data_IF_751004661204
#
_entry.id   IF_751004661204
#
_cell.length_a   1.000
_cell.length_b   1.000
_cell.length_c   1.000
_cell.angle_alpha   90.00
_cell.angle_beta   90.00
_cell.angle_gamma   90.00
#
_symmetry.space_group_name_H-M   'P 1'
#
loop_
_entity.id
_entity.type
_entity.pdbx_description
1 polymer ?
#
# COMPACT_ATOMS: atom_id res chain seq x y z
N UNK A 1 21.30 -13.44 -8.29
CA UNK A 1 21.75 -12.73 -9.34
C UNK A 1 19.68 -12.08 -9.63
N UNK A 2 19.10 -13.32 -9.55
CA UNK A 2 17.45 -12.77 -10.03
C UNK A 2 16.58 -11.41 -9.28
N UNK A 3 17.18 -11.38 -7.92
CA UNK A 3 16.64 -10.81 -6.97
C UNK A 3 17.55 -9.72 -6.76
N UNK A 4 18.63 -9.43 -7.37
CA UNK A 4 19.60 -8.56 -6.54
C UNK A 4 20.58 -8.19 -7.68
N UNK A 5 20.52 -8.96 -9.01
CA UNK A 5 21.75 -8.59 -9.81
C UNK A 5 20.54 -8.15 -11.24
N UNK A 6 21.81 -7.60 -12.30
CA UNK A 6 21.24 -7.10 -13.38
C UNK A 6 21.14 -7.68 -14.57
N UNK A 7 20.41 -8.50 -14.77
CA UNK A 7 20.15 -9.36 -15.72
C UNK A 7 19.27 -9.46 -16.86
N UNK A 8 17.61 -8.41 -16.77
CA UNK A 8 16.52 -8.33 -17.70
C UNK A 8 16.16 -7.00 -17.41
N UNK A 9 15.76 -6.41 -18.24
CA UNK A 9 14.92 -4.63 -17.56
C UNK A 9 13.90 -5.36 -16.33
N UNK A 10 12.96 -5.96 -17.04
CA UNK A 10 11.93 -6.16 -15.50
C UNK A 10 12.37 -7.32 -14.44
N UNK A 11 13.51 -7.29 -14.49
CA UNK A 11 13.93 -7.73 -13.05
C UNK A 11 14.77 -7.04 -12.32
N UNK A 12 14.34 -5.74 -12.82
CA UNK A 12 15.39 -4.27 -12.17
C UNK A 12 16.24 -3.83 -13.25
N UNK A 13 16.61 -2.60 -13.09
CA UNK A 13 17.42 -1.46 -13.69
C UNK A 13 18.17 -1.07 -12.62
N UNK A 14 19.81 -0.43 -12.60
CA UNK A 14 20.38 -0.05 -11.91
C UNK A 14 19.35 1.49 -11.00
N UNK A 15 18.90 1.88 -12.37
CA UNK A 15 17.55 3.37 -11.77
C UNK A 15 16.58 2.89 -10.46
N UNK A 16 15.83 1.62 -11.21
CA UNK A 16 15.01 0.98 -10.48
C UNK A 16 15.14 0.59 -9.20
N UNK A 17 16.31 0.08 -9.02
CA UNK A 17 16.99 -0.60 -7.50
C UNK A 17 17.49 0.62 -6.85
N UNK A 18 17.90 1.51 -7.63
CA UNK A 18 18.07 2.87 -6.76
C UNK A 18 16.84 3.55 -5.76
N UNK A 19 15.76 3.70 -6.75
CA UNK A 19 14.28 3.55 -6.19
C UNK A 19 14.30 3.01 -5.27
N UNK A 20 13.97 1.64 -5.19
CA UNK A 20 13.78 0.25 -4.56
C UNK A 20 14.49 0.52 -3.06
N UNK A 21 15.19 0.85 -3.34
CA UNK A 21 16.33 0.97 -2.10
C UNK A 21 16.18 2.47 -1.32
N UNK A 22 15.65 3.64 -1.84
CA UNK A 22 15.57 4.85 -1.15
C UNK A 22 14.10 4.50 -0.28
N UNK A 23 12.78 3.57 -1.15
CA UNK A 23 11.61 3.93 -0.86
C UNK A 23 11.96 2.66 0.38
N UNK A 24 13.07 1.64 0.16
CA UNK A 24 12.47 0.61 1.49
C UNK A 24 13.19 1.60 3.17
N UNK A 25 14.33 1.97 3.07
CA UNK A 25 15.28 3.20 3.97
C UNK A 25 13.95 3.86 4.23
N UNK A 26 12.91 4.38 3.18
CA UNK A 26 11.86 5.62 3.81
C UNK A 26 10.64 4.47 4.77
N UNK A 27 10.32 3.96 4.39
CA UNK A 27 9.31 2.71 4.76
C UNK A 27 10.12 1.98 6.01
N UNK A 28 11.28 2.07 6.31
CA UNK A 28 11.77 1.12 7.42
C UNK A 28 11.89 -0.23 7.03
N UNK A 29 11.79 -0.73 5.61
CA UNK A 29 11.76 -2.11 5.52
C UNK A 29 13.23 -3.04 5.04
N UNK A 30 13.25 -3.56 4.88
CA UNK A 30 14.22 -4.23 4.54
C UNK A 30 14.42 -4.78 2.73
N UNK A 31 13.02 -4.59 2.30
CA UNK A 31 13.35 -4.54 0.95
C UNK A 31 12.14 -4.30 0.33
N UNK A 32 12.12 -3.48 -1.06
CA UNK A 32 10.94 -2.83 -1.86
C UNK A 32 10.70 -3.34 -3.04
N UNK A 33 9.59 -3.28 -3.68
CA UNK A 33 9.54 -3.14 -4.98
C UNK A 33 8.80 -2.42 -5.76
N UNK A 34 9.13 -1.94 -6.90
CA UNK A 34 8.15 -0.75 -7.86
C UNK A 34 7.77 -1.52 -8.73
N UNK A 35 6.13 -1.15 -8.90
CA UNK A 35 5.13 -1.59 -10.12
C UNK A 35 4.53 -0.36 -10.80
N UNK A 36 4.27 -1.03 -11.77
CA UNK A 36 3.23 -0.09 -12.73
C UNK A 36 2.22 0.89 -12.30
N UNK A 37 2.06 0.53 -10.97
CA UNK A 37 0.93 1.73 -10.39
C UNK A 37 0.37 0.90 -9.43
N UNK A 38 0.46 2.46 -8.37
CA UNK A 38 -0.48 1.67 -6.88
C UNK A 38 -1.55 0.61 -6.53
N UNK A 39 -2.39 0.66 -7.79
CA UNK A 39 -3.42 -0.42 -8.15
C UNK A 39 -2.89 -1.50 -8.37
N UNK A 40 -1.64 -1.88 -9.35
CA UNK A 40 -0.90 -3.09 -9.88
C UNK A 40 -0.48 -3.72 -8.26
N UNK A 41 -0.21 -2.29 -7.05
CA UNK A 41 0.95 -3.06 -6.16
C UNK A 41 0.10 -3.57 -5.02
N UNK A 42 -1.57 -3.77 -5.43
CA UNK A 42 -2.66 -4.17 -4.61
C UNK A 42 -3.20 -5.03 -5.17
N UNK A 43 -3.12 -5.23 -6.60
CA UNK A 43 -3.65 -6.55 -6.97
C UNK A 43 -2.36 -7.74 -6.73
N UNK A 44 -1.11 -7.30 -6.88
CA UNK A 44 -0.24 -8.13 -7.14
C UNK A 44 -0.30 -8.93 -5.33
N UNK A 45 -0.57 -8.10 -4.52
CA UNK A 45 -0.24 -8.48 -3.25
C UNK A 45 -1.32 -9.30 -2.91
N UNK A 46 -2.76 -9.45 -3.38
CA UNK A 46 -3.58 -9.25 -3.06
C UNK A 46 -3.72 -11.46 -3.78
N UNK A 47 -3.39 -11.04 -5.28
CA UNK A 47 -3.76 -12.32 -5.88
C UNK A 47 -1.82 -13.14 -5.67
N UNK A 48 -0.88 -12.79 -5.18
CA UNK A 48 0.27 -13.34 -4.65
C UNK A 48 -0.01 -14.42 -3.12
N UNK A 49 -1.02 -13.96 -2.22
CA UNK A 49 -1.22 -14.37 -0.85
C UNK A 49 -2.41 -14.75 -0.96
N UNK A 50 -3.34 -15.18 -1.84
CA UNK A 50 -4.38 -15.65 -2.10
C UNK A 50 -4.58 -16.80 -2.41
N UNK A 51 -5.37 -17.60 -2.72
CA UNK A 51 -5.81 -18.97 -3.20
C UNK A 51 -7.32 -19.45 -3.49
N UNK A 52 -7.94 -20.20 -4.49
CA UNK A 52 -9.38 -20.47 -4.42
C UNK A 52 -10.17 -20.89 -2.98
N UNK A 53 -10.55 -20.54 -2.95
CA UNK A 53 -11.24 -20.52 -1.66
C UNK A 53 -10.80 -19.94 -0.36
N UNK A 54 -10.30 -19.13 -0.53
CA UNK A 54 -10.12 -18.00 0.38
C UNK A 54 -10.89 -16.85 0.83
N UNK A 55 -10.51 -16.38 1.80
CA UNK A 55 -11.11 -15.10 1.97
C UNK A 55 -10.13 -13.98 2.15
N UNK A 56 -10.48 -12.52 1.46
CA UNK A 56 -9.82 -11.12 1.75
C UNK A 56 -10.33 -10.21 2.28
N UNK A 57 -10.24 -9.78 3.58
CA UNK A 57 -10.71 -8.89 4.47
C UNK A 57 -9.92 -7.41 3.79
N UNK A 58 -11.29 -6.56 3.38
CA UNK A 58 -10.81 -4.92 2.93
C UNK A 58 -11.68 -4.42 4.16
N UNK A 59 -11.34 -2.62 4.40
CA UNK A 59 -12.31 -2.10 5.33
C UNK A 59 -12.95 -1.25 4.23
N UNK A 60 -13.87 -1.05 4.50
CA UNK A 60 -15.01 -0.91 3.99
C UNK A 60 -15.28 0.88 3.08
N UNK A 61 -14.07 1.31 3.61
CA UNK A 61 -13.70 2.79 3.28
C UNK A 61 -12.52 2.76 2.15
N UNK A 62 -12.15 1.52 1.63
CA UNK A 62 -11.11 0.91 0.81
C UNK A 62 -10.52 2.10 -0.20
N UNK A 63 -9.78 2.05 -0.76
CA UNK A 63 -9.87 3.17 -2.47
C UNK A 63 -10.98 2.41 -3.64
N UNK A 64 -12.03 3.07 -3.93
CA UNK A 64 -13.38 2.29 -4.87
C UNK A 64 -12.61 1.82 -5.64
N UNK A 65 -11.53 1.49 -6.58
CA UNK A 65 -11.22 0.80 -7.65
C UNK A 65 -11.29 -0.68 -7.39
N UNK A 66 -10.55 -0.96 -5.89
CA UNK A 66 -10.27 -2.33 -5.03
C UNK A 66 -11.85 -2.80 -4.82
N UNK A 67 -13.01 -2.15 -4.84
CA UNK A 67 -14.13 -3.04 -4.85
C UNK A 67 -14.35 -3.76 -5.88
N UNK A 68 -14.23 -3.27 -7.28
CA UNK A 68 -14.79 -4.06 -8.41
C UNK A 68 -13.88 -4.98 -8.72
N UNK A 69 -12.61 -4.67 -8.47
CA UNK A 69 -11.64 -5.80 -8.84
C UNK A 69 -12.20 -6.93 -8.04
N UNK A 70 -12.18 -6.65 -6.19
CA UNK A 70 -12.43 -7.95 -5.53
C UNK A 70 -13.88 -9.02 -6.15
N UNK A 71 -14.73 -7.77 -6.32
CA UNK A 71 -16.36 -8.29 -6.60
C UNK A 71 -15.94 -8.62 -7.72
N UNK A 72 -15.22 -8.52 -8.88
CA UNK A 72 -15.08 -9.44 -10.33
C UNK A 72 -14.52 -10.15 -10.48
N UNK A 73 -13.17 -9.70 -10.29
CA UNK A 73 -11.96 -10.31 -10.73
C UNK A 73 -11.59 -11.69 -9.80
N UNK A 74 -11.59 -10.98 -8.44
CA UNK A 74 -11.12 -11.99 -7.51
C UNK A 74 -11.86 -12.85 -7.11
N UNK A 75 -13.43 -12.75 -7.00
CA UNK A 75 -14.54 -13.69 -7.56
C UNK A 75 -14.55 -14.76 -8.61
N UNK A 76 -13.68 -14.98 -9.23
CA UNK A 76 -14.14 -15.37 -10.96
C UNK A 76 -13.07 -16.64 -10.48
N UNK A 77 -11.60 -15.90 -9.62
CA UNK A 77 -10.90 -17.21 -9.29
C UNK A 77 -10.91 -17.66 -7.78
N UNK A 78 -12.24 -17.84 -7.09
CA UNK A 78 -12.54 -18.29 -6.45
C UNK A 78 -12.49 -17.40 -4.99
N UNK A 79 -11.90 -16.65 -4.93
CA UNK A 79 -11.43 -15.40 -3.81
C UNK A 79 -12.70 -14.82 -3.12
N UNK A 80 -13.02 -14.80 -1.81
CA UNK A 80 -14.39 -14.00 -1.48
C UNK A 80 -13.65 -13.00 -0.95
N UNK A 81 -14.43 -11.67 -1.11
CA UNK A 81 -13.77 -10.76 -0.49
C UNK A 81 -15.05 -10.70 1.13
N UNK A 82 -14.64 -9.72 2.09
CA UNK A 82 -15.65 -9.59 2.97
C UNK A 82 -14.84 -7.92 3.61
N UNK A 83 -15.68 -7.41 3.66
CA UNK A 83 -15.59 -5.71 3.65
C UNK A 83 -16.08 -5.64 5.72
N UNK A 84 -14.99 -4.68 6.20
CA UNK A 84 -14.85 -4.70 7.60
C UNK A 84 -15.17 -2.95 7.76
N UNK A 85 -15.65 -2.81 9.07
CA UNK A 85 -15.73 -1.45 9.70
C UNK A 85 -14.50 -0.91 9.52
N UNK A 86 -13.43 0.12 9.27
CA UNK A 86 -12.39 0.51 9.54
C UNK A 86 -12.51 0.96 11.10
N UNK A 87 -13.15 0.68 11.86
CA UNK A 87 -13.52 1.32 13.27
C UNK A 87 -12.73 0.31 14.38
N UNK A 88 -13.27 -0.87 13.39
CA UNK A 88 -13.57 -2.45 13.93
C UNK A 88 -12.11 -2.34 15.03
N UNK A 89 -11.14 -1.83 14.68
CA UNK A 89 -10.12 -2.06 15.60
C UNK A 89 -9.81 -3.53 16.08
N UNK A 90 -9.16 -3.94 17.78
CA UNK A 90 -9.31 -6.08 17.73
C UNK A 90 -10.36 -6.45 17.45
N UNK A 91 -11.82 -5.93 17.37
CA UNK A 91 -12.70 -6.59 17.05
C UNK A 91 -12.64 -7.41 15.65
N UNK A 92 -11.69 -6.54 14.50
CA UNK A 92 -11.36 -8.11 13.44
C UNK A 92 -10.84 -9.44 13.96
N UNK A 93 -10.88 -9.58 15.05
CA UNK A 93 -10.61 -11.16 15.24
C UNK A 93 -12.08 -12.12 15.32
N UNK A 94 -12.89 -11.07 15.18
CA UNK A 94 -14.52 -12.27 15.02
C UNK A 94 -14.65 -12.75 13.61
N UNK A 95 -14.01 -11.63 12.45
CA UNK A 95 -13.67 -12.11 11.03
C UNK A 95 -12.94 -13.27 10.84
N UNK A 96 -11.72 -13.18 12.01
CA UNK A 96 -10.31 -13.98 10.99
C UNK A 96 -10.59 -15.39 11.28
N UNK A 97 -10.07 -16.26 10.04
CA UNK A 97 -10.40 -17.80 10.59
C UNK A 97 -9.41 -18.07 9.36
N UNK A 98 -9.35 -19.83 9.79
CA UNK A 98 -7.72 -20.43 9.00
C UNK A 98 -8.29 -20.55 7.29
N UNK A 99 -9.26 -19.59 6.54
CA UNK A 99 -9.66 -19.55 5.12
C UNK A 99 -9.44 -17.80 5.25
N UNK A 100 -9.21 -17.40 5.97
CA UNK A 100 -8.44 -15.84 5.69
C UNK A 100 -7.02 -15.81 4.86
N UNK A 101 -6.93 -15.62 4.13
CA UNK A 101 -5.58 -15.59 3.07
C UNK A 101 -4.64 -13.90 3.19
N UNK A 102 -5.86 -12.47 3.85
CA UNK A 102 -4.87 -11.89 3.71
C UNK A 102 -6.00 -10.56 4.59
N UNK A 103 -5.33 -9.54 5.24
CA UNK A 103 -6.40 -8.26 5.42
C UNK A 103 -5.62 -7.23 5.30
N UNK A 104 -6.55 -6.39 4.39
CA UNK A 104 -5.81 -4.73 3.87
C UNK A 104 -6.51 -4.53 4.88
N UNK A 105 -5.44 -3.18 4.89
CA UNK A 105 -5.96 -2.18 5.99
C UNK A 105 -5.68 -0.59 4.90
N UNK A 106 -6.46 0.65 5.27
CA UNK A 106 -6.19 1.83 4.43
C UNK A 106 -6.25 3.17 5.52
N UNK A 107 -5.85 3.56 5.35
CA UNK A 107 -5.49 4.67 7.32
C UNK A 107 -4.48 5.49 6.50
N UNK A 108 -5.24 6.75 6.44
CA UNK A 108 -7.16 7.28 6.13
C UNK A 108 -7.32 6.19 5.21
N UNK A 109 -8.64 5.89 5.21
CA UNK A 109 -9.39 4.97 4.38
C UNK A 109 -9.50 6.77 3.01
N UNK A 110 -9.35 6.06 2.33
CA UNK A 110 -9.54 6.76 0.92
C UNK A 110 -11.23 7.21 0.42
N UNK A 111 -12.13 6.99 0.97
CA UNK A 111 -13.84 7.40 0.74
C UNK A 111 -14.38 8.29 2.09
N UNK A 112 -14.06 7.50 2.82
CA UNK A 112 -14.45 8.77 4.18
C UNK A 112 -13.42 9.07 4.91
N UNK A 113 -11.79 8.83 5.08
CA UNK A 113 -11.04 9.29 5.89
C UNK A 113 -10.98 8.87 7.32
N UNK A 114 -11.86 7.83 7.89
CA UNK A 114 -11.65 7.24 9.12
C UNK A 114 -9.68 6.63 9.13
N UNK A 115 -9.40 6.87 10.68
CA UNK A 115 -8.04 6.17 10.92
C UNK A 115 -8.34 5.18 11.60
N UNK A 116 -7.63 4.19 11.36
CA UNK A 116 -7.69 2.99 11.44
C UNK A 116 -6.60 2.77 13.18
N UNK A 117 -7.02 1.69 13.82
CA UNK A 117 -6.22 1.07 14.92
C UNK A 117 -5.34 -0.13 14.21
N UNK A 118 -4.22 0.18 13.64
CA UNK A 118 -3.49 -0.81 12.55
C UNK A 118 -2.89 -1.51 13.84
N UNK A 119 -2.60 -1.08 15.01
CA UNK A 119 -1.54 -1.72 15.92
C UNK A 119 -2.52 -3.02 16.67
N UNK A 120 -3.79 -2.67 16.63
CA UNK A 120 -5.00 -3.79 16.93
C UNK A 120 -5.11 -4.70 16.23
N UNK A 121 -5.55 -4.09 14.84
CA UNK A 121 -5.68 -5.15 13.48
C UNK A 121 -4.47 -6.26 13.68
N UNK A 122 -3.43 -5.28 13.21
CA UNK A 122 -1.97 -5.95 13.06
C UNK A 122 -1.67 -7.08 14.04
N UNK A 123 -1.89 -6.44 15.42
CA UNK A 123 -1.63 -7.77 16.32
C UNK A 123 -2.84 -8.97 16.64
N UNK A 124 -4.14 -8.61 16.13
CA UNK A 124 -5.35 -9.61 16.11
C UNK A 124 -4.76 -10.93 14.94
N UNK A 125 -4.38 -10.09 13.67
CA UNK A 125 -3.93 -10.92 12.54
C UNK A 125 -2.76 -11.53 12.51
N UNK A 126 -2.00 -11.09 13.42
CA UNK A 126 -0.69 -12.18 13.68
C UNK A 126 -0.69 -13.32 14.67
N UNK A 127 -1.45 -12.88 15.69
CA UNK A 127 -1.81 -14.02 16.81
C UNK A 127 -2.45 -15.35 16.13
N UNK A 128 -2.98 -15.48 14.43
CA UNK A 128 -3.34 -16.00 14.29
C UNK A 128 -2.73 -16.65 12.25
N UNK A 129 -1.56 -16.11 12.73
CA UNK A 129 -0.91 -16.46 11.21
C UNK A 129 -1.63 -15.28 9.94
N UNK A 130 -2.20 -14.64 10.00
CA UNK A 130 -2.29 -13.92 9.03
C UNK A 130 -1.82 -12.81 8.78
N UNK A 131 -0.97 -12.58 7.30
CA UNK A 131 -0.76 -11.64 6.91
C UNK A 131 -1.27 -10.20 6.96
N UNK A 132 -1.03 -9.53 6.95
CA UNK A 132 -1.33 -7.82 6.98
C UNK A 132 -1.00 -7.25 5.45
N UNK A 133 -1.26 -6.15 5.05
CA UNK A 133 -1.20 -5.16 3.96
C UNK A 133 -1.74 -3.98 4.27
N UNK A 134 -1.20 -2.73 4.23
CA UNK A 134 -1.76 -1.83 4.34
C UNK A 134 -1.43 -0.13 3.13
N UNK A 135 -2.34 0.24 2.66
CA UNK A 135 -2.47 1.47 1.29
C UNK A 135 -2.15 2.67 2.59
N UNK A 136 -0.65 2.94 2.55
CA UNK A 136 -0.51 4.12 3.46
C UNK A 136 -0.14 5.25 2.22
N UNK A 137 -0.72 5.36 0.77
CA UNK A 137 -0.50 6.28 0.04
C UNK A 137 -0.96 7.91 0.80
N UNK A 138 -2.26 7.95 1.65
CA UNK A 138 -2.39 9.20 2.23
C UNK A 138 -1.35 9.46 3.29
N UNK A 139 -1.03 8.84 4.35
CA UNK A 139 -0.37 9.05 5.34
C UNK A 139 1.18 9.51 4.61
N UNK A 140 1.65 8.57 3.90
CA UNK A 140 3.06 8.42 3.15
C UNK A 140 3.77 7.83 4.45
N UNK A 141 5.23 7.18 3.94
CA UNK A 141 6.33 6.79 4.97
C UNK A 141 7.13 7.85 5.74
N UNK A 142 6.54 8.75 5.47
CA UNK A 142 7.03 10.21 6.26
C UNK A 142 6.36 10.62 7.42
N UNK A 143 4.80 10.17 7.36
CA UNK A 143 3.52 10.26 8.60
C UNK A 143 3.81 9.45 9.45
N UNK A 144 3.64 8.03 8.28
CA UNK A 144 3.02 6.41 9.00
C UNK A 144 3.88 5.71 8.50
N UNK A 145 4.56 5.24 9.19
CA UNK A 145 5.00 3.42 8.69
C UNK A 145 4.52 2.29 9.60
N UNK A 146 3.73 1.99 8.69
CA UNK A 146 3.35 0.83 8.70
C UNK A 146 3.64 -0.51 9.60
N UNK A 147 4.77 -0.91 8.85
CA UNK A 147 5.86 -1.75 9.21
C UNK A 147 6.07 -1.70 10.33
N UNK A 148 6.24 -0.34 11.08
CA UNK A 148 6.55 -0.12 12.88
C UNK A 148 5.50 -0.47 13.58
N UNK A 149 4.30 -0.46 13.31
CA UNK A 149 2.98 -0.94 13.73
C UNK A 149 2.51 -1.87 13.34
N UNK A 150 3.12 -2.67 12.76
CA UNK A 150 3.43 -4.03 13.07
C UNK A 150 2.50 -4.91 11.57
N UNK A 151 2.31 -4.05 10.99
CA UNK A 151 1.88 -4.22 9.53
C UNK A 151 2.72 -5.26 8.82
N UNK A 152 2.56 -6.45 7.92
CA UNK A 152 3.67 -7.32 7.18
C UNK A 152 3.64 -6.04 5.79
N UNK A 153 3.34 -5.67 5.32
CA UNK A 153 3.30 -5.24 3.79
C UNK A 153 2.78 -3.55 3.73
N UNK A 154 3.67 -2.92 3.64
CA UNK A 154 3.25 -1.68 2.91
C UNK A 154 2.90 -1.20 1.86
N UNK A 155 2.11 -0.65 1.38
CA UNK A 155 2.16 -0.12 0.08
C UNK A 155 1.73 1.27 -0.29
N UNK A 156 2.17 1.78 -1.33
CA UNK A 156 2.31 2.99 -1.92
C UNK A 156 1.54 3.25 -3.59
N UNK A 157 0.97 4.15 -3.71
CA UNK A 157 1.08 5.30 -4.52
C UNK A 157 1.72 6.09 -5.28
N UNK A 158 2.92 5.30 -5.85
CA UNK A 158 4.13 6.29 -5.63
C UNK A 158 3.95 8.09 -6.68
N UNK A 159 2.61 7.76 -7.52
CA UNK A 159 2.16 8.19 -8.35
C UNK A 159 1.59 9.76 -7.74
N UNK A 160 1.36 9.72 -6.24
CA UNK A 160 0.87 11.18 -5.38
C UNK A 160 1.86 11.38 -4.99
N UNK A 161 2.18 11.35 -3.52
CA UNK A 161 2.60 12.22 -2.86
C UNK A 161 4.33 11.79 -3.02
N UNK A 162 4.60 10.81 -3.28
CA UNK A 162 6.14 10.16 -3.40
C UNK A 162 7.02 11.33 -4.63
N UNK A 163 6.52 10.61 -5.89
CA UNK A 163 6.83 11.97 -7.14
C UNK A 163 6.42 13.27 -7.40
N UNK A 164 4.91 13.64 -6.31
CA UNK A 164 4.72 14.86 -6.15
C UNK A 164 4.31 15.75 -7.74
N UNK A 165 4.40 14.90 -8.75
CA UNK A 165 4.48 16.00 -10.00
C UNK A 165 3.04 15.90 -10.69
N UNK A 166 2.51 14.97 -10.79
CA UNK A 166 1.42 14.49 -11.50
C UNK A 166 2.07 14.00 -13.11
N UNK A 167 3.34 13.33 -13.20
CA UNK A 167 3.87 12.93 -14.44
C UNK A 167 4.23 10.90 -14.26
N UNK A 168 3.87 10.95 -13.33
CA UNK A 168 4.16 9.30 -13.35
C UNK A 168 3.32 8.48 -13.14
N UNK A 169 3.41 7.27 -13.02
CA UNK A 169 2.58 6.27 -12.52
C UNK A 169 3.10 5.08 -12.07
N UNK A 170 3.13 5.03 -11.03
CA UNK A 170 3.87 3.97 -10.19
C UNK A 170 3.27 3.76 -8.97
N UNK A 171 3.26 2.14 -8.35
CA UNK A 171 3.46 1.69 -7.08
C UNK A 171 4.57 1.09 -6.83
N UNK A 172 4.54 0.80 -5.05
CA UNK A 172 5.69 0.54 -4.48
C UNK A 172 4.99 -0.77 -3.52
N UNK A 173 5.61 -1.55 -2.59
CA UNK A 173 5.40 -2.51 -1.96
C UNK A 173 6.98 -2.53 -0.77
N UNK A 174 6.47 -2.35 0.12
CA UNK A 174 7.79 -2.36 1.26
C UNK A 174 7.92 -3.44 2.27
N UNK A 175 8.36 -4.40 2.74
CA UNK A 175 8.04 -5.03 3.48
C UNK A 175 9.59 -5.64 4.29
N UNK A 176 9.87 -6.48 5.34
CA UNK A 176 10.84 -6.83 6.43
C UNK A 176 10.88 -8.19 5.69
N UNK A 177 10.26 -9.02 5.24
CA UNK A 177 10.16 -10.70 5.38
C UNK A 177 10.97 -10.74 3.89
N UNK A 178 12.31 -12.01 3.90
CA UNK A 178 12.47 -11.79 2.56
C UNK A 178 11.75 -13.07 1.90
N UNK A 179 11.41 -14.12 2.17
CA UNK A 179 10.62 -15.28 1.87
C UNK A 179 9.52 -14.35 1.13
N UNK A 180 8.46 -13.28 1.75
CA UNK A 180 7.33 -12.88 1.08
C UNK A 180 7.72 -12.27 0.37
N UNK A 181 9.19 -11.70 0.34
CA UNK A 181 9.56 -10.35 -0.57
C UNK A 181 10.17 -11.14 -2.00
N UNK A 182 10.57 -12.44 -1.91
CA UNK A 182 10.59 -13.21 -3.10
C UNK A 182 9.77 -14.10 -3.61
N UNK A 183 8.33 -14.24 -2.99
CA UNK A 183 7.13 -14.45 -3.29
C UNK A 183 6.37 -13.60 -4.15
N UNK A 184 6.33 -12.27 -3.91
CA UNK A 184 5.91 -11.40 -4.68
C UNK A 184 6.75 -10.96 -5.78
N UNK A 185 8.22 -11.04 -5.78
CA UNK A 185 8.97 -10.64 -6.44
C UNK A 185 8.65 -11.62 -8.10
N UNK A 186 8.62 -13.26 -7.48
CA UNK A 186 8.26 -13.85 -8.22
C UNK A 186 7.03 -13.89 -9.30
N UNK A 187 5.94 -12.95 -8.25
CA UNK A 187 4.79 -13.06 -8.80
C UNK A 187 4.59 -12.16 -9.75
N UNK A 188 5.09 -10.44 -9.60
CA UNK A 188 5.08 -9.92 -10.28
C UNK A 188 6.28 -10.20 -11.92
N UNK A 189 6.95 -10.66 -11.60
CA UNK A 189 7.63 -11.30 -13.21
C UNK A 189 7.00 -11.95 -13.65
N UNK A 190 5.71 -12.85 -13.40
CA UNK A 190 4.88 -13.73 -13.93
C UNK A 190 4.10 -12.91 -14.24
N UNK A 191 3.70 -11.98 -13.75
CA UNK A 191 2.34 -10.54 -13.81
C UNK A 191 2.94 -10.25 -15.33
N UNK A 192 4.46 -9.73 -15.75
CA UNK A 192 4.95 -8.79 -16.43
C UNK A 192 5.26 -7.09 -15.48
N UNK A 193 4.82 -7.46 -14.52
CA UNK A 193 4.56 -6.10 -13.95
C UNK A 193 6.73 -5.71 -14.18
N UNK A 194 6.47 -4.34 -14.21
CA UNK A 194 8.00 -3.90 -14.33
C UNK A 194 7.71 -2.09 -14.79
N UNK A 195 9.08 -1.26 -14.69
CA UNK A 195 8.73 0.02 -14.40
C UNK A 195 9.97 0.59 -15.03
N UNK A 196 9.91 1.46 -16.26
CA UNK A 196 10.76 2.37 -16.61
C UNK A 196 12.29 2.79 -15.95
N UNK A 197 13.46 2.74 -16.56
CA UNK A 197 13.90 3.42 -16.00
C UNK A 197 13.86 5.04 -15.55
N UNK A 198 13.46 5.63 -16.89
CA UNK A 198 12.79 7.16 -16.73
C UNK A 198 11.76 7.50 -15.75
N UNK A 199 10.75 6.77 -15.33
CA UNK A 199 9.60 7.17 -14.71
C UNK A 199 10.63 6.45 -13.58
N UNK A 200 11.02 6.10 -13.00
CA UNK A 200 11.78 5.79 -11.61
C UNK A 200 12.81 6.81 -11.72
N UNK A 201 13.50 7.38 -12.39
CA UNK A 201 14.41 8.39 -12.39
C UNK A 201 13.09 9.90 -11.84
N UNK A 202 12.37 9.98 -12.24
CA UNK A 202 11.56 11.39 -11.86
C UNK A 202 10.42 10.89 -10.62
N UNK A 203 11.00 9.66 -9.79
CA UNK A 203 9.99 9.77 -8.62
C UNK A 203 11.37 9.85 -7.97
N UNK A 204 12.74 9.51 -8.07
CA UNK A 204 13.51 9.57 -7.20
C UNK A 204 14.12 11.18 -7.31
N UNK A 205 13.50 12.23 -8.31
CA UNK A 205 14.00 13.38 -8.00
C UNK A 205 12.73 13.88 -7.33
N UNK A 206 11.41 13.05 -7.45
CA UNK A 206 9.92 13.53 -6.55
C UNK A 206 10.56 13.80 -4.94
N UNK A 207 10.95 12.16 -4.90
CA UNK A 207 11.75 11.95 -3.27
C UNK A 207 12.26 13.32 -2.10
N UNK A 208 12.99 14.04 -3.24
CA UNK A 208 14.02 14.80 -2.63
C UNK A 208 13.18 15.96 -1.89
N UNK A 209 12.03 16.48 -2.35
CA UNK A 209 11.33 17.45 -2.13
C UNK A 209 10.19 17.02 -1.47
N UNK A 210 9.65 15.48 -1.21
CA UNK A 210 8.87 15.36 -0.56
C UNK A 210 8.42 15.77 0.68
N UNK A 211 9.55 15.79 1.95
CA UNK A 211 9.20 16.45 2.89
C UNK A 211 8.53 17.76 3.19
N UNK A 212 9.30 18.66 2.16
CA UNK A 212 9.11 20.14 2.45
C UNK A 212 7.34 20.12 1.71
N UNK A 213 7.50 19.66 0.58
CA UNK A 213 5.73 19.53 0.11
C UNK A 213 4.59 18.88 0.69
N UNK A 214 5.16 18.11 1.55
CA UNK A 214 3.93 17.28 2.40
C UNK A 214 4.13 18.84 3.65
N UNK A 215 4.78 19.92 4.10
CA UNK A 215 5.28 20.40 5.37
C UNK A 215 3.76 21.51 4.83
N UNK A 216 4.28 21.80 3.57
CA UNK A 216 3.61 22.96 2.93
C UNK A 216 1.83 22.71 2.72
N UNK A 217 1.81 21.61 2.24
CA UNK A 217 0.33 20.66 2.55
C UNK A 217 -0.48 20.60 3.53
N UNK A 218 0.25 20.38 4.85
CA UNK A 218 -0.26 20.03 5.95
C UNK A 218 -0.73 21.51 6.55
N UNK A 219 0.55 22.38 6.55
CA UNK A 219 0.58 23.51 6.92
C UNK A 219 -1.02 24.75 6.09
N UNK A 220 -1.30 24.27 4.66
CA UNK A 220 -2.19 25.30 3.96
C UNK A 220 -3.11 24.21 4.50
N UNK A 221 -3.66 22.65 4.19
CA UNK A 221 -4.72 22.31 4.95
C UNK A 221 -5.30 23.17 6.36
N UNK A 222 -4.03 22.72 7.64
CA UNK A 222 -4.73 23.34 8.60
C UNK A 222 -5.30 24.95 8.44
N UNK A 223 -4.77 25.19 7.63
CA UNK A 223 -5.07 27.23 7.52
C UNK A 223 -6.60 27.28 7.02
N UNK A 224 -7.29 25.72 5.88
CA UNK A 224 -8.03 26.25 5.29
C UNK A 224 -9.14 25.28 5.89
N UNK A 225 -9.21 24.39 7.39
CA UNK A 225 -10.05 23.79 7.96
C UNK A 225 -10.25 25.29 8.94
N UNK A 226 -9.21 25.67 9.73
CA UNK A 226 -9.74 26.91 10.90
C UNK A 226 -10.63 28.22 9.66
N UNK A 227 -10.71 27.86 8.59
CA UNK A 227 -11.48 29.07 7.79
C UNK A 227 -12.98 28.84 7.01
N UNK A 228 -12.91 26.97 7.06
CA UNK A 228 -14.11 26.57 7.05
C UNK A 228 -15.22 26.15 8.03
N UNK A 229 -14.46 25.76 8.98
CA UNK A 229 -15.06 24.95 9.96
C UNK A 229 -16.03 26.48 11.00
N UNK A 230 -15.48 27.99 10.69
CA UNK A 230 -15.71 29.21 10.80
C UNK A 230 -16.46 29.58 9.95
N UNK A 231 -17.08 29.15 8.61
CA UNK A 231 -18.17 29.02 7.48
C UNK A 231 -19.39 28.82 8.20
N UNK A 232 -20.36 29.41 7.97
CA UNK A 232 -21.75 29.16 8.19
C UNK A 232 -22.57 28.31 7.13
N UNK A 233 -21.72 28.74 5.80
CA UNK A 233 -22.15 27.12 5.07
C UNK A 233 -21.83 25.58 5.31
N UNK A 234 -20.81 25.65 6.12
CA UNK A 234 -20.39 24.46 6.17
C UNK A 234 -21.11 23.95 7.63
N UNK A 235 -21.83 22.85 7.60
CA UNK A 235 -22.25 21.84 8.74
C UNK A 235 -20.84 20.69 8.67
N UNK A 236 -21.24 20.02 10.25
CA UNK A 236 -20.40 19.28 10.08
C UNK A 236 -19.96 18.09 9.18
#
# INVERSE_FOLDING_TARGET
>A
AMYDGYSYGLYGTPTSRALEHAIAGLEGASRALVVSSGFAAITLVTLALSKSGSRVLFPDNVYDTVRPFAENLLARYGVTPVYYDPLIGSGIACLLGPDVSLVWLESPGSMTLEVQDMPAIAAACRAQGIPTAADNTYATPLRCKPLDLGVDISVCAVSKYVSGHSDVVMGSIALRDEALFRQLKDNARMLGQGVSADEASLVLRGLETMAVRLDRIEHTARSLLAKLNAHPAVRE
#
